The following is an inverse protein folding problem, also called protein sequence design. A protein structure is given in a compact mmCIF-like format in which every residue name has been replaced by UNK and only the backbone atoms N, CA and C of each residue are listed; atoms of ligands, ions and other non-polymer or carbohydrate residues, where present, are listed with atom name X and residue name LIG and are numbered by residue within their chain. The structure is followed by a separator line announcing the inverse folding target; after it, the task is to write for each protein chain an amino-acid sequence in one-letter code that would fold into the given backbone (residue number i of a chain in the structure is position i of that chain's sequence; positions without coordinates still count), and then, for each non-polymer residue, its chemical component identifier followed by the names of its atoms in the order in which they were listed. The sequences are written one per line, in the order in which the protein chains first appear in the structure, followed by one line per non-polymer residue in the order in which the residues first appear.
data_IF_640745076868
#
_entry.id   IF_640745076868
#
_cell.length_a   1.000
_cell.length_b   1.000
_cell.length_c   1.000
_cell.angle_alpha   90.00
_cell.angle_beta   90.00
_cell.angle_gamma   90.00
#
_symmetry.space_group_name_H-M   'P 1'
#
loop_
_entity.id
_entity.type
_entity.pdbx_description
1 polymer ?
#
# COMPACT_ATOMS: atom_id res chain seq x y z
N UNK A 1 -2.55 5.61 -33.41
CA UNK A 1 -2.71 5.39 -32.02
C UNK A 1 -2.86 4.05 -31.83
N UNK A 2 -1.18 3.73 -31.45
CA UNK A 2 -1.10 2.52 -30.64
C UNK A 2 -1.50 2.26 -29.28
N UNK A 3 -2.17 1.09 -29.10
CA UNK A 3 -3.37 1.11 -27.74
C UNK A 3 -1.97 0.41 -26.80
N UNK A 4 -2.00 0.75 -25.88
CA UNK A 4 -0.58 1.18 -24.75
C UNK A 4 -0.90 0.38 -23.88
N UNK A 5 -1.97 -0.34 -23.60
CA UNK A 5 -2.77 -1.59 -22.99
C UNK A 5 -1.58 -3.00 -22.87
N UNK A 6 -1.64 -3.11 -24.34
CA UNK A 6 -0.58 -4.68 -24.75
C UNK A 6 0.70 -4.88 -24.45
N UNK A 7 1.39 -3.99 -24.40
CA UNK A 7 2.79 -4.03 -24.25
C UNK A 7 3.98 -4.00 -22.70
N UNK A 8 2.68 -3.03 -21.99
CA UNK A 8 2.87 -2.81 -20.72
C UNK A 8 3.20 -4.64 -19.37
N UNK A 9 2.95 -5.02 -19.94
CA UNK A 9 2.42 -6.71 -19.10
C UNK A 9 4.17 -7.10 -19.29
N UNK A 10 5.02 -7.31 -20.71
CA UNK A 10 6.17 -7.40 -20.98
C UNK A 10 7.18 -6.77 -20.69
N UNK A 11 7.25 -5.99 -20.59
CA UNK A 11 9.03 -5.19 -19.62
C UNK A 11 8.97 -5.39 -18.34
N UNK A 12 7.61 -5.63 -17.62
CA UNK A 12 8.26 -5.83 -16.13
C UNK A 12 7.95 -7.45 -15.86
N UNK A 13 7.46 -7.99 -16.32
CA UNK A 13 7.73 -9.75 -16.76
C UNK A 13 8.90 -9.74 -16.54
N UNK A 14 9.82 -9.62 -18.15
CA UNK A 14 11.04 -9.67 -18.42
C UNK A 14 11.94 -9.30 -16.93
N UNK A 15 12.09 -7.92 -16.49
CA UNK A 15 12.65 -7.72 -15.40
C UNK A 15 12.53 -8.62 -14.26
N UNK A 16 11.58 -8.92 -13.46
CA UNK A 16 11.70 -9.79 -12.18
C UNK A 16 12.26 -11.04 -12.90
N UNK A 17 12.11 -11.76 -14.28
CA UNK A 17 12.50 -12.67 -14.55
C UNK A 17 14.39 -12.64 -14.69
N UNK A 18 14.78 -11.37 -14.80
CA UNK A 18 16.25 -11.33 -14.78
C UNK A 18 16.59 -11.32 -13.11
N UNK A 19 15.62 -10.72 -12.81
CA UNK A 19 16.19 -10.55 -10.86
C UNK A 19 16.22 -11.65 -10.62
N UNK A 20 15.20 -12.60 -10.52
CA UNK A 20 14.98 -14.20 -10.56
C UNK A 20 16.31 -14.81 -10.52
N UNK A 21 17.30 -14.34 -11.80
CA UNK A 21 17.90 -15.05 -12.67
C UNK A 21 19.26 -15.27 -11.39
N UNK A 22 19.48 -13.76 -10.92
CA UNK A 22 20.75 -13.43 -10.34
C UNK A 22 20.82 -13.91 -8.81
N UNK A 23 19.86 -13.26 -8.08
CA UNK A 23 18.55 -13.26 -7.13
C UNK A 23 17.92 -14.12 -6.74
N UNK A 24 18.23 -15.88 -6.72
CA UNK A 24 17.74 -17.02 -6.31
C UNK A 24 16.62 -17.10 -5.30
N UNK A 25 17.51 -16.11 -4.15
CA UNK A 25 16.35 -16.68 -2.68
C UNK A 25 15.80 -15.29 -2.06
N UNK A 26 15.62 -13.97 -3.05
CA UNK A 26 15.08 -12.63 -2.23
C UNK A 26 14.70 -11.84 -3.21
N UNK A 27 13.47 -12.53 -4.37
CA UNK A 27 13.34 -11.85 -5.40
C UNK A 27 11.99 -11.06 -5.32
N UNK A 28 11.62 -9.79 -6.01
CA UNK A 28 10.81 -9.30 -6.18
C UNK A 28 9.20 -10.17 -6.91
N UNK A 29 8.39 -10.39 -6.74
CA UNK A 29 7.08 -10.96 -7.29
C UNK A 29 7.33 -9.82 -8.76
N UNK A 30 6.43 -10.48 -9.90
CA UNK A 30 6.10 -9.22 -11.06
C UNK A 30 5.39 -8.65 -10.53
N UNK A 31 4.31 -8.42 -9.64
CA UNK A 31 3.46 -7.71 -9.28
C UNK A 31 4.44 -6.27 -7.99
N UNK A 32 5.18 -6.82 -7.44
CA UNK A 32 6.30 -5.75 -6.96
C UNK A 32 6.97 -5.28 -7.93
N UNK A 33 7.66 -5.89 -8.66
CA UNK A 33 8.48 -4.91 -10.56
C UNK A 33 6.93 -3.88 -10.83
N UNK A 34 5.95 -4.63 -11.24
CA UNK A 34 5.00 -3.64 -11.38
C UNK A 34 4.48 -2.04 -11.19
N UNK A 35 4.29 -2.39 -9.47
CA UNK A 35 4.40 -1.24 -8.56
C UNK A 35 5.47 -0.26 -8.49
N UNK A 36 6.52 -1.16 -8.50
CA UNK A 36 7.97 -0.11 -8.79
C UNK A 36 8.28 0.92 -10.22
N UNK A 37 7.77 -0.05 -11.33
CA UNK A 37 7.40 0.91 -12.63
C UNK A 37 6.35 1.67 -12.36
N UNK A 38 5.41 1.71 -11.58
CA UNK A 38 4.41 2.53 -11.51
C UNK A 38 5.13 3.78 -10.83
N UNK A 39 5.65 3.58 -9.97
CA UNK A 39 6.24 5.13 -9.14
C UNK A 39 7.05 5.52 -10.33
N UNK A 40 7.97 4.51 -10.61
CA UNK A 40 9.32 5.46 -11.14
C UNK A 40 8.52 6.48 -12.72
N UNK A 41 7.16 5.63 -13.51
CA UNK A 41 6.57 6.47 -14.34
C UNK A 41 5.80 7.80 -13.65
N UNK A 42 5.65 8.16 -12.46
CA UNK A 42 5.27 9.09 -12.07
C UNK A 42 6.24 9.98 -11.78
N UNK A 43 7.60 9.93 -11.68
CA UNK A 43 8.95 10.42 -11.36
C UNK A 43 9.16 10.81 -9.69
N UNK A 44 8.46 9.33 -9.10
CA UNK A 44 9.04 9.01 -8.00
C UNK A 44 9.88 7.79 -8.18
N UNK A 45 11.43 8.02 -7.35
CA UNK A 45 12.24 7.30 -8.18
C UNK A 45 12.91 7.09 -5.93
N UNK A 46 11.75 7.14 -5.26
CA UNK A 46 12.61 7.05 -3.50
C UNK A 46 12.49 5.26 -3.65
N UNK A 47 13.32 4.73 -3.28
CA UNK A 47 13.39 3.22 -2.83
C UNK A 47 12.74 2.39 -1.52
N UNK A 48 12.90 3.93 -0.66
CA UNK A 48 11.83 3.66 0.59
C UNK A 48 10.24 2.99 0.39
N UNK A 49 10.14 2.56 1.85
CA UNK A 49 8.17 2.05 1.62
C UNK A 49 8.29 3.65 2.33
N UNK A 50 6.70 3.53 1.25
CA UNK A 50 5.92 4.74 2.15
C UNK A 50 5.27 3.93 3.46
N UNK A 51 5.34 5.49 4.73
CA UNK A 51 4.68 4.48 5.93
C UNK A 51 3.29 4.07 5.77
N UNK A 52 3.54 2.31 6.20
CA UNK A 52 2.84 1.68 5.99
C UNK A 52 1.54 2.30 6.72
N UNK A 53 0.20 2.50 5.91
CA UNK A 53 -1.11 3.40 6.40
C UNK A 53 -1.15 2.16 7.43
N UNK A 54 -1.02 2.28 8.85
CA UNK A 54 -2.31 1.59 10.00
C UNK A 54 -3.26 1.66 10.12
N UNK A 55 -4.04 0.91 9.71
CA UNK A 55 -5.64 0.89 9.80
C UNK A 55 -5.77 2.26 11.24
N UNK A 56 -6.64 2.91 11.02
CA UNK A 56 -6.62 4.18 12.26
C UNK A 56 -8.03 3.27 12.75
N UNK A 57 -7.31 2.23 13.98
CA UNK A 57 -8.28 1.92 14.75
C UNK A 57 -8.57 2.93 15.77
N UNK A 58 -7.81 3.75 15.81
CA UNK A 58 -8.15 5.04 16.61
C UNK A 58 -9.33 5.92 16.61
N UNK A 59 -10.13 5.60 17.43
CA UNK A 59 -11.58 6.53 17.15
C UNK A 59 -11.52 7.74 17.07
N UNK A 60 -12.32 8.42 16.28
CA UNK A 60 -12.15 9.74 15.98
C UNK A 60 -12.96 10.19 17.53
N UNK A 61 -11.52 11.31 18.10
CA UNK A 61 -11.74 11.70 19.57
C UNK A 61 -13.15 13.03 19.79
N UNK A 62 -13.24 13.28 18.02
CA UNK A 62 -14.98 14.02 18.25
C UNK A 62 -15.53 13.45 18.68
N UNK A 63 -15.96 12.38 18.24
CA UNK A 63 -17.43 10.86 18.13
C UNK A 63 -16.84 10.65 20.26
N UNK A 64 -16.14 10.69 20.57
CA UNK A 64 -16.06 9.68 21.43
C UNK A 64 -16.26 11.08 22.76
N UNK A 65 -15.89 12.09 22.52
CA UNK A 65 -16.17 13.32 23.11
C UNK A 65 -17.57 13.54 23.24
N UNK A 66 -18.35 13.47 22.19
CA UNK A 66 -19.93 13.70 21.90
C UNK A 66 -20.26 12.60 22.45
N UNK A 67 -20.20 11.83 22.56
CA UNK A 67 -20.50 10.22 23.62
C UNK A 67 -20.49 10.27 25.15
N UNK A 68 -19.36 10.93 25.15
CA UNK A 68 -18.92 11.17 26.75
C UNK A 68 -19.97 12.45 27.13
N UNK A 69 -20.33 13.15 26.42
CA UNK A 69 -20.84 14.22 26.47
C UNK A 69 -22.22 14.34 26.79
N UNK A 70 -23.11 12.95 25.72
CA UNK A 70 -24.47 12.93 25.83
C UNK A 70 -24.74 11.66 26.74
N UNK A 71 -23.79 10.85 27.29
CA UNK A 71 -23.94 9.73 28.17
C UNK A 71 -22.69 9.57 29.30
N UNK A 72 -22.61 10.79 29.71
CA UNK A 72 -21.93 10.29 31.08
C UNK A 72 -21.46 9.44 31.80
N UNK A 73 -22.33 8.22 31.69
CA UNK A 73 -22.05 6.75 32.68
C UNK A 73 -21.76 5.61 31.65
N UNK A 74 -20.91 6.08 30.59
CA UNK A 74 -20.67 5.00 29.44
C UNK A 74 -18.82 4.79 30.34
N UNK A 75 -18.80 4.02 30.81
CA UNK A 75 -17.66 2.98 30.82
C UNK A 75 -17.17 2.13 29.42
N UNK A 76 -15.85 1.94 29.35
CA UNK A 76 -15.35 1.36 28.50
C UNK A 76 -15.48 -0.12 28.11
N UNK A 77 -16.24 -0.62 29.27
CA UNK A 77 -16.84 -1.85 28.83
C UNK A 77 -18.33 -2.47 28.45
N UNK A 78 -18.99 -0.90 28.08
CA UNK A 78 -20.48 -1.47 27.74
C UNK A 78 -20.57 -0.42 25.96
N UNK A 79 -19.41 -0.79 25.77
CA UNK A 79 -18.83 -0.88 24.42
C UNK A 79 -18.71 -2.03 23.44
N UNK A 80 -18.63 -3.53 23.66
CA UNK A 80 -18.84 -4.40 22.87
C UNK A 80 -20.55 -4.73 22.17
#
# INVERSE_FOLDING_TARGET
KMNSGGIMLGGSFFSARNISAVYVDRTISISQCQLWFQKFRVGNYSLEDDPRHRKSDEPDESVLQALVISNPTITVEDQT
#
